data_IF_480863571206
#
_entry.id   IF_480863571206
#
_cell.length_a   1.000
_cell.length_b   1.000
_cell.length_c   1.000
_cell.angle_alpha   90.00
_cell.angle_beta   90.00
_cell.angle_gamma   90.00
#
_symmetry.space_group_name_H-M   'P 1'
#
loop_
_entity.id
_entity.type
_entity.pdbx_description
1 polymer ?
#
# COMPACT_ATOMS: atom_id res chain seq x y z
N UNK A 1 11.35 48.99 14.32
CA UNK A 1 10.15 47.83 13.42
C UNK A 1 10.20 47.40 12.61
N UNK A 2 10.70 46.05 12.45
CA UNK A 2 10.57 44.87 11.62
C UNK A 2 10.40 43.43 11.72
N UNK A 3 9.55 43.33 11.92
CA UNK A 3 8.50 41.82 11.65
C UNK A 3 9.09 40.71 12.07
N UNK A 4 8.61 40.25 12.73
CA UNK A 4 8.06 38.50 13.43
C UNK A 4 8.16 37.68 12.14
N UNK A 5 9.20 36.84 12.39
CA UNK A 5 9.51 35.44 11.53
C UNK A 5 8.06 34.53 12.52
N UNK A 6 7.69 33.63 11.64
CA UNK A 6 6.10 32.97 12.08
C UNK A 6 7.06 31.60 12.88
N UNK A 7 7.08 31.20 14.30
CA UNK A 7 7.00 30.01 14.81
C UNK A 7 6.07 28.84 14.46
N UNK A 8 6.90 28.34 13.55
CA UNK A 8 6.24 26.53 13.42
C UNK A 8 6.65 26.02 14.20
N UNK A 9 5.93 25.71 15.10
CA UNK A 9 6.35 24.53 16.36
C UNK A 9 5.28 23.29 15.40
N UNK A 10 6.20 22.58 15.15
CA UNK A 10 5.79 20.63 15.00
C UNK A 10 7.46 20.23 15.44
N UNK A 11 7.31 19.21 16.80
CA UNK A 11 8.20 18.56 17.48
C UNK A 11 9.47 19.40 18.75
N UNK A 12 9.16 19.40 19.09
CA UNK A 12 10.12 19.69 20.49
C UNK A 12 11.16 19.48 20.46
N UNK A 13 12.07 19.51 19.17
CA UNK A 13 13.66 19.26 19.31
C UNK A 13 14.13 20.52 19.04
N UNK A 14 14.31 21.60 20.33
CA UNK A 14 14.94 22.47 20.34
C UNK A 14 16.04 22.87 19.19
N UNK A 15 16.57 22.90 18.40
CA UNK A 15 18.22 22.62 17.12
C UNK A 15 18.70 23.37 18.04
N UNK A 16 19.73 23.28 18.95
CA UNK A 16 20.88 24.51 18.87
C UNK A 16 21.86 24.95 17.91
N UNK A 17 21.47 26.02 17.62
CA UNK A 17 22.55 26.38 16.16
C UNK A 17 24.11 26.33 16.68
N UNK A 18 24.75 25.10 16.95
CA UNK A 18 25.81 25.10 17.09
C UNK A 18 27.25 26.20 16.00
N UNK A 19 27.33 27.50 16.14
CA UNK A 19 28.22 27.96 15.91
C UNK A 19 29.41 27.09 15.61
N UNK A 20 29.67 26.48 14.78
CA UNK A 20 31.07 25.83 14.23
C UNK A 20 31.99 26.85 13.26
N UNK A 21 33.29 27.08 13.79
CA UNK A 21 34.21 27.09 12.62
C UNK A 21 34.06 26.31 11.29
N UNK A 22 34.76 26.87 9.91
CA UNK A 22 35.26 26.16 9.09
C UNK A 22 36.05 24.89 9.29
N UNK A 23 36.87 25.14 9.84
CA UNK A 23 38.16 24.63 10.75
C UNK A 23 37.66 22.96 11.38
N UNK A 24 36.76 23.73 12.33
CA UNK A 24 35.86 22.62 13.18
C UNK A 24 35.07 21.58 12.13
N UNK A 25 34.62 22.51 11.37
CA UNK A 25 33.57 21.73 10.22
C UNK A 25 34.07 20.36 9.79
N UNK A 26 35.72 20.60 9.12
CA UNK A 26 36.35 20.41 8.18
C UNK A 26 37.10 19.29 9.40
N UNK A 27 37.23 19.75 10.02
CA UNK A 27 37.71 17.97 10.97
C UNK A 27 37.05 17.36 11.39
N UNK A 28 35.41 17.83 11.24
CA UNK A 28 34.46 16.49 11.92
C UNK A 28 34.05 15.63 10.67
N UNK A 29 34.34 16.56 9.63
CA UNK A 29 33.96 15.82 7.86
C UNK A 29 34.84 14.58 7.90
N UNK A 30 36.44 15.48 8.44
CA UNK A 30 37.48 13.83 8.18
C UNK A 30 37.49 13.13 9.12
N UNK A 31 37.36 13.29 9.80
CA UNK A 31 36.96 12.34 11.36
C UNK A 31 36.40 11.34 11.35
N UNK A 32 34.94 11.93 10.42
CA UNK A 32 33.87 11.07 10.33
C UNK A 32 33.94 10.14 8.57
N UNK A 33 34.59 10.86 7.95
CA UNK A 33 35.24 10.04 6.64
C UNK A 33 35.87 8.72 7.38
N UNK A 34 37.31 8.98 8.27
CA UNK A 34 37.92 8.07 8.49
C UNK A 34 37.38 6.81 9.16
N UNK A 35 36.26 7.01 10.28
CA UNK A 35 35.70 6.21 10.73
C UNK A 35 34.54 5.31 10.24
N UNK A 36 34.37 5.70 8.82
CA UNK A 36 33.44 5.28 7.88
C UNK A 36 34.39 4.34 6.41
N UNK A 37 35.59 4.89 6.36
CA UNK A 37 36.72 3.75 5.61
C UNK A 37 37.53 3.02 6.15
N UNK A 38 37.44 2.71 7.60
CA UNK A 38 38.07 1.55 7.98
C UNK A 38 37.58 0.19 8.26
N UNK A 39 35.70 0.67 7.29
CA UNK A 39 35.08 -0.75 7.32
C UNK A 39 34.97 -1.65 6.01
N UNK A 40 36.78 -1.86 5.81
CA UNK A 40 36.88 -2.32 4.76
C UNK A 40 36.14 -3.51 3.55
N UNK A 41 35.75 -4.31 4.95
CA UNK A 41 35.03 -5.12 4.80
C UNK A 41 33.67 -5.10 4.01
N UNK A 42 33.21 -3.96 3.59
CA UNK A 42 31.63 -3.81 3.37
C UNK A 42 31.31 -3.50 1.79
N UNK A 43 32.55 -2.80 0.65
CA UNK A 43 32.73 -2.45 -0.46
C UNK A 43 33.96 -2.79 -1.22
N UNK A 44 33.74 -3.61 -2.17
CA UNK A 44 34.80 -4.14 -3.10
C UNK A 44 35.83 -3.06 -3.50
N UNK A 45 37.30 -2.85 -3.87
CA UNK A 45 37.96 -1.48 -4.15
C UNK A 45 37.66 -1.46 -5.66
N UNK A 46 37.56 -0.20 -5.73
CA UNK A 46 37.00 0.95 -7.19
C UNK A 46 37.68 -0.41 -8.17
N UNK A 47 39.35 -0.38 -7.97
CA UNK A 47 39.62 -0.62 -9.32
C UNK A 47 39.82 -2.27 -9.57
N UNK A 48 39.11 -2.96 -8.60
CA UNK A 48 38.42 -4.46 -8.45
C UNK A 48 36.59 -4.17 -9.13
N UNK A 49 36.30 -3.19 -9.56
CA UNK A 49 34.74 -2.75 -9.70
C UNK A 49 34.56 -2.33 -10.96
N UNK A 50 35.33 -0.96 -11.46
CA UNK A 50 35.64 -0.45 -12.56
C UNK A 50 36.03 -1.45 -13.82
N UNK A 51 35.09 -1.19 -15.04
CA UNK A 51 35.14 -2.36 -16.12
C UNK A 51 34.39 -3.17 -15.55
N UNK A 52 34.00 -4.02 -14.45
CA UNK A 52 33.10 -5.15 -14.82
C UNK A 52 31.57 -5.16 -14.87
N UNK A 53 31.24 -6.19 -15.20
CA UNK A 53 29.49 -6.01 -15.93
C UNK A 53 28.91 -5.68 -15.03
N UNK A 54 28.50 -4.75 -14.41
CA UNK A 54 27.30 -4.53 -13.45
C UNK A 54 25.86 -5.30 -14.19
N UNK A 55 25.32 -5.93 -13.06
CA UNK A 55 24.14 -6.64 -12.59
C UNK A 55 23.47 -5.86 -11.15
N UNK A 56 22.08 -6.18 -11.76
CA UNK A 56 20.94 -5.42 -10.92
C UNK A 56 20.88 -6.36 -10.18
N UNK A 57 21.44 -6.95 -9.26
CA UNK A 57 21.12 -8.01 -8.34
C UNK A 57 20.94 -7.62 -6.89
N UNK A 58 22.28 -6.39 -6.76
CA UNK A 58 22.33 -5.70 -5.40
C UNK A 58 21.87 -3.88 -5.32
N UNK A 59 21.21 -4.30 -6.68
CA UNK A 59 20.33 -2.29 -6.76
C UNK A 59 19.24 -2.59 -5.66
N UNK A 60 19.31 -1.43 -4.59
CA UNK A 60 18.51 -1.72 -3.13
C UNK A 60 16.95 -1.77 -3.92
N UNK A 61 16.77 -0.74 -4.53
CA UNK A 61 15.29 -0.57 -5.31
C UNK A 61 14.65 -1.73 -6.08
N UNK A 62 15.83 -2.80 -6.97
CA UNK A 62 15.32 -3.34 -7.51
C UNK A 62 15.25 -4.70 -6.27
N UNK A 63 15.53 -5.51 -5.46
CA UNK A 63 15.70 -6.10 -4.58
C UNK A 63 13.99 -6.03 -3.57
N UNK A 64 13.61 -4.71 -3.30
CA UNK A 64 12.60 -3.82 -2.80
C UNK A 64 11.78 -4.30 -4.28
N UNK A 65 11.78 -4.09 -5.08
CA UNK A 65 10.71 -4.76 -5.99
C UNK A 65 10.20 -5.77 -6.28
N UNK A 66 11.17 -6.89 -6.12
CA UNK A 66 11.24 -8.36 -5.94
C UNK A 66 10.53 -8.62 -4.79
N UNK A 67 10.96 -7.83 -3.45
CA UNK A 67 10.31 -8.68 -2.25
C UNK A 67 8.58 -7.36 -2.41
N UNK A 68 8.19 -7.05 -2.76
CA UNK A 68 7.13 -6.59 -3.23
C UNK A 68 6.35 -7.04 -4.18
N UNK A 69 6.82 -8.24 -5.15
CA UNK A 69 6.51 -8.85 -6.22
C UNK A 69 5.40 -9.75 -5.08
N UNK A 70 3.31 -10.07 -5.70
CA UNK A 70 2.98 -10.86 -5.10
C UNK A 70 3.17 -12.20 -6.49
N UNK A 71 3.28 -13.43 -5.69
CA UNK A 71 3.82 -14.81 -6.29
C UNK A 71 2.60 -15.21 -7.18
N UNK A 72 1.28 -14.50 -7.07
CA UNK A 72 0.13 -14.59 -8.01
C UNK A 72 0.02 -13.80 -9.29
N UNK A 73 -0.03 -14.23 -10.18
CA UNK A 73 -0.11 -13.66 -11.61
C UNK A 73 -0.88 -12.27 -11.45
N UNK A 74 -0.48 -11.49 -12.79
CA UNK A 74 -1.21 -9.88 -12.06
C UNK A 74 -2.52 -10.85 -12.70
N UNK A 75 -2.47 -10.94 -13.90
CA UNK A 75 -4.11 -11.63 -14.80
C UNK A 75 -4.96 -12.05 -14.08
N UNK A 76 -5.02 -12.53 -12.66
CA UNK A 76 -5.71 -13.22 -11.97
C UNK A 76 -6.98 -12.62 -10.62
N UNK A 77 -5.41 -11.10 -10.42
CA UNK A 77 -5.97 -10.41 -9.75
C UNK A 77 -6.96 -9.29 -10.47
N UNK A 78 -8.18 -9.95 -10.86
CA UNK A 78 -9.05 -8.91 -11.42
C UNK A 78 -10.87 -9.08 -10.78
N UNK A 79 -11.52 -8.06 -10.98
CA UNK A 79 -12.84 -8.01 -10.68
C UNK A 79 -14.00 -9.71 -10.91
N UNK A 80 -13.57 -10.06 -12.47
CA UNK A 80 -13.82 -11.01 -12.71
C UNK A 80 -13.83 -12.58 -12.68
N UNK A 81 -12.18 -12.32 -12.00
CA UNK A 81 -11.78 -13.68 -11.26
C UNK A 81 -12.13 -13.94 -9.98
N UNK A 82 -12.86 -12.68 -8.79
CA UNK A 82 -13.42 -12.69 -8.11
C UNK A 82 -14.22 -14.09 -7.57
N UNK A 83 -14.05 -15.00 -7.31
CA UNK A 83 -15.11 -16.48 -6.79
C UNK A 83 -15.65 -16.24 -5.28
N UNK A 84 -15.04 -15.96 -4.51
CA UNK A 84 -15.59 -15.45 -2.67
C UNK A 84 -14.80 -14.57 -1.79
N UNK A 85 -15.22 -14.74 -0.90
CA UNK A 85 -14.46 -13.61 0.12
C UNK A 85 -14.41 -14.79 1.12
N UNK A 86 -12.77 -14.36 1.99
CA UNK A 86 -12.43 -14.69 3.23
C UNK A 86 -12.68 -13.83 4.07
N UNK A 87 -12.68 -14.15 5.16
CA UNK A 87 -12.53 -13.27 6.25
C UNK A 87 -12.04 -13.44 7.00
N UNK A 88 -10.78 -12.34 7.64
CA UNK A 88 -9.23 -12.24 8.35
C UNK A 88 -10.00 -12.52 10.29
N UNK A 89 -9.17 -13.48 10.32
CA UNK A 89 -9.44 -13.78 12.36
C UNK A 89 -9.60 -12.66 12.76
N UNK A 90 -8.04 -12.13 12.38
CA UNK A 90 -7.44 -10.84 13.30
C UNK A 90 -8.02 -9.63 13.18
N UNK A 91 -8.67 -8.58 11.99
CA UNK A 91 -9.10 -7.67 11.61
C UNK A 91 -10.41 -8.09 11.00
N UNK A 92 -10.86 -9.12 11.06
CA UNK A 92 -12.23 -9.30 10.07
C UNK A 92 -12.67 -8.85 8.95
N UNK A 93 -11.69 -8.19 7.93
CA UNK A 93 -11.71 -7.80 6.93
C UNK A 93 -11.97 -8.58 5.93
N UNK A 94 -13.03 -8.91 5.02
CA UNK A 94 -12.98 -9.21 3.46
C UNK A 94 -12.03 -9.69 2.77
N UNK A 95 -11.61 -10.53 2.26
CA UNK A 95 -10.61 -10.71 1.51
C UNK A 95 -10.55 -11.34 0.16
N UNK A 96 -10.73 -10.84 -1.34
CA UNK A 96 -11.08 -11.27 -2.46
C UNK A 96 -10.52 -13.21 -2.42
N UNK A 97 -11.18 -13.66 -3.15
CA UNK A 97 -10.76 -14.94 -2.86
C UNK A 97 -10.79 -15.38 -4.55
N UNK A 98 -9.67 -15.23 -5.52
CA UNK A 98 -9.50 -15.63 -6.40
C UNK A 98 -9.56 -17.07 -7.38
N UNK A 99 -10.17 -17.52 -8.54
CA UNK A 99 -9.75 -18.09 -9.37
C UNK A 99 -10.01 -17.81 -10.94
N UNK A 100 -9.23 -18.68 -11.72
CA UNK A 100 -9.01 -18.18 -13.30
C UNK A 100 -9.95 -19.10 -13.62
N UNK A 101 -10.52 -20.01 -13.15
CA UNK A 101 -12.24 -20.89 -13.40
C UNK A 101 -13.21 -20.56 -12.73
N UNK A 102 -14.47 -21.09 -12.56
CA UNK A 102 -15.30 -21.70 -11.72
C UNK A 102 -15.33 -22.31 -11.02
N UNK A 103 -15.31 -22.91 -9.80
CA UNK A 103 -15.03 -23.58 -8.68
C UNK A 103 -16.15 -24.74 -8.78
N UNK A 104 -15.63 -26.22 -9.28
CA UNK A 104 -16.64 -27.60 -9.42
C UNK A 104 -16.99 -27.48 -8.03
N UNK A 105 -18.30 -28.07 -7.70
CA UNK A 105 -19.02 -28.37 -6.44
C UNK A 105 -18.23 -29.12 -5.59
N UNK A 106 -16.95 -30.25 -6.35
CA UNK A 106 -15.98 -30.77 -5.56
C UNK A 106 -15.09 -29.75 -4.35
N UNK A 107 -14.94 -28.95 -5.73
CA UNK A 107 -13.79 -27.81 -5.23
C UNK A 107 -13.92 -26.50 -4.37
N UNK A 108 -15.28 -26.45 -4.49
CA UNK A 108 -16.17 -25.44 -3.38
C UNK A 108 -16.20 -26.51 -2.26
N UNK A 109 -16.89 -27.49 -2.00
CA UNK A 109 -16.81 -28.26 -1.06
C UNK A 109 -15.35 -28.36 0.02
N UNK A 110 -14.08 -28.31 -1.00
CA UNK A 110 -12.99 -28.63 -0.06
C UNK A 110 -12.14 -27.80 0.31
N UNK A 111 -12.60 -26.43 -0.61
CA UNK A 111 -12.37 -25.11 0.21
C UNK A 111 -13.55 -24.65 1.53
N UNK A 112 -14.77 -25.00 1.61
CA UNK A 112 -14.99 -24.79 2.42
C UNK A 112 -14.49 -25.58 4.00
N UNK A 113 -14.20 -27.03 3.55
CA UNK A 113 -13.77 -27.82 4.72
C UNK A 113 -12.15 -27.16 5.28
N UNK A 114 -11.87 -26.63 4.02
CA UNK A 114 -10.14 -25.99 4.65
C UNK A 114 -10.86 -24.79 5.36
N UNK A 115 -11.11 -23.58 4.84
CA UNK A 115 -11.82 -22.73 5.93
C UNK A 115 -12.49 -22.99 7.21
N UNK A 116 -12.97 -24.16 7.39
CA UNK A 116 -13.35 -24.67 8.46
C UNK A 116 -12.69 -25.54 9.58
N UNK A 117 -11.77 -25.46 8.83
CA UNK A 117 -9.78 -26.09 10.02
C UNK A 117 -8.86 -25.46 9.93
N UNK A 118 -9.23 -24.00 9.49
CA UNK A 118 -7.96 -22.98 8.87
C UNK A 118 -8.68 -21.71 9.61
N UNK A 119 -7.98 -21.19 10.70
CA UNK A 119 -8.12 -19.64 11.21
C UNK A 119 -7.20 -18.74 9.75
N UNK A 120 -7.82 -18.19 8.72
CA UNK A 120 -7.33 -17.09 7.82
C UNK A 120 -6.73 -16.16 8.22
N UNK A 121 -5.34 -15.07 8.18
CA UNK A 121 -4.77 -14.15 8.72
C UNK A 121 -4.21 -13.58 7.20
N UNK A 122 -4.57 -12.01 7.26
CA UNK A 122 -4.16 -11.11 6.33
C UNK A 122 -2.66 -11.91 5.42
N UNK A 123 -2.66 -11.75 4.77
CA UNK A 123 -1.49 -12.00 3.76
C UNK A 123 -1.09 -13.77 3.80
N UNK A 124 -1.76 -14.66 4.64
CA UNK A 124 -1.38 -15.95 4.62
C UNK A 124 -1.98 -16.60 3.58
N UNK A 125 -1.53 -17.84 2.77
CA UNK A 125 -1.74 -18.71 2.05
C UNK A 125 -2.99 -19.38 2.84
N UNK A 126 -3.93 -19.98 1.69
CA UNK A 126 -5.15 -20.73 2.83
C UNK A 126 -4.77 -21.68 2.78
N UNK A 127 -4.28 -22.60 1.85
CA UNK A 127 -3.82 -23.82 1.77
C UNK A 127 -2.35 -24.09 1.82
N UNK A 128 -1.95 -25.59 2.75
CA UNK A 128 -0.53 -25.58 2.76
C UNK A 128 0.06 -25.87 1.26
N UNK A 129 1.29 -26.15 1.34
CA UNK A 129 1.76 -26.16 -0.24
C UNK A 129 1.58 -27.38 -0.96
N UNK A 130 1.38 -28.48 -0.64
CA UNK A 130 0.87 -29.95 -1.08
C UNK A 130 -0.30 -30.07 -1.58
N UNK A 131 -1.41 -29.13 -1.14
CA UNK A 131 -2.50 -29.13 -1.36
C UNK A 131 -2.96 -28.53 -2.64
N UNK A 132 -3.86 -29.61 -3.78
CA UNK A 132 -4.18 -29.29 -5.11
C UNK A 132 -4.66 -27.98 -5.37
N UNK A 133 -5.62 -27.20 -4.57
CA UNK A 133 -6.38 -25.75 -4.91
C UNK A 133 -5.35 -25.04 -4.22
N UNK A 134 -4.52 -24.97 -4.28
CA UNK A 134 -3.11 -23.77 -3.88
C UNK A 134 -3.36 -23.14 -5.36
N UNK A 135 -3.05 -24.41 -6.44
CA UNK A 135 -3.34 -23.92 -7.61
C UNK A 135 -4.16 -23.26 -8.35
N UNK A 136 -5.38 -23.37 -7.52
CA UNK A 136 -6.60 -22.89 -8.46
C UNK A 136 -6.96 -21.82 -7.85
N UNK A 137 -7.00 -21.93 -6.34
CA UNK A 137 -7.57 -20.34 -5.35
C UNK A 137 -6.43 -19.30 -4.81
N UNK A 138 -6.84 -18.82 -5.11
CA UNK A 138 -5.68 -17.29 -4.74
C UNK A 138 -6.14 -16.41 -3.89
N UNK A 139 -5.33 -15.77 -2.81
CA UNK A 139 -5.38 -14.69 -2.43
C UNK A 139 -4.67 -14.27 -2.45
N UNK A 140 -4.46 -12.09 -2.29
CA UNK A 140 -3.15 -11.69 -2.40
C UNK A 140 -2.44 -12.19 -0.80
N UNK A 141 -1.30 -12.64 -1.36
CA UNK A 141 -0.05 -13.01 -0.18
C UNK A 141 0.73 -11.16 0.29
N UNK A 142 0.43 -10.27 -0.31
CA UNK A 142 1.28 -8.88 -0.30
C UNK A 142 0.36 -7.77 0.49
N UNK A 143 -0.67 -8.30 1.63
CA UNK A 143 -1.20 -7.80 2.26
C UNK A 143 -1.35 -7.87 3.97
N UNK A 144 -1.49 -6.73 4.72
CA UNK A 144 -1.63 -7.38 5.77
C UNK A 144 -2.94 -6.45 6.63
N UNK A 145 -3.43 -7.02 7.83
CA UNK A 145 -4.02 -6.01 9.12
C UNK A 145 -4.97 -4.79 8.41
N UNK A 146 -3.91 -3.62 8.61
CA UNK A 146 -3.83 -2.22 8.28
C UNK A 146 -4.24 -2.39 6.80
N UNK A 147 -4.01 -3.15 5.92
CA UNK A 147 -4.25 -2.83 4.12
C UNK A 147 -6.22 -2.28 4.38
N UNK A 148 -6.37 -1.09 3.58
CA UNK A 148 -7.69 -1.45 3.40
C UNK A 148 -8.59 -2.54 2.27
N UNK A 149 -9.81 -2.56 2.60
CA UNK A 149 -10.24 -3.32 1.21
C UNK A 149 -10.17 -3.61 0.40
N UNK A 150 -9.78 -4.24 -0.55
CA UNK A 150 -9.32 -4.26 -1.67
C UNK A 150 -10.40 -3.64 -2.51
N UNK A 151 -9.83 -2.51 -3.74
CA UNK A 151 -10.87 -2.15 -4.45
C UNK A 151 -11.84 -2.91 -5.36
N UNK A 152 -11.10 -3.85 -5.47
CA UNK A 152 -11.97 -4.94 -6.45
C UNK A 152 -13.48 -5.47 -5.89
N UNK A 153 -13.23 -5.21 -4.81
CA UNK A 153 -14.48 -6.05 -3.67
C UNK A 153 -15.05 -5.17 -4.46
N UNK A 154 -15.38 -3.24 -4.32
CA UNK A 154 -16.32 -2.42 -4.57
C UNK A 154 -17.13 -3.06 -6.23
N UNK A 155 -16.02 -3.40 -6.92
CA UNK A 155 -16.45 -3.51 -8.67
C UNK A 155 -16.87 -5.03 -8.60
N UNK A 156 -16.99 -5.86 -7.72
CA UNK A 156 -17.41 -7.62 -7.98
C UNK A 156 -19.22 -7.17 -8.33
N UNK A 157 -19.39 -8.56 -8.79
CA UNK A 157 -20.56 -7.78 -9.21
C UNK A 157 -21.29 -10.20 -8.84
N UNK A 158 -20.48 -10.27 -7.18
CA UNK A 158 -20.51 -11.13 -6.76
C UNK A 158 -21.81 -11.54 -5.94
N UNK A 159 -23.23 -12.56 -6.32
CA UNK A 159 -23.88 -12.47 -5.02
C UNK A 159 -23.32 -12.47 -3.29
N UNK A 160 -24.19 -11.53 -2.62
CA UNK A 160 -24.33 -11.05 -1.42
C UNK A 160 -23.09 -10.16 -1.18
N UNK A 161 -22.63 -9.37 -1.86
CA UNK A 161 -21.83 -8.16 -2.04
C UNK A 161 -22.22 -6.71 -1.71
N UNK A 162 -22.15 -5.83 -0.40
CA UNK A 162 -23.13 -5.11 0.16
C UNK A 162 -21.73 -4.19 0.35
N UNK A 163 -22.26 -2.78 0.25
CA UNK A 163 -21.59 -1.81 0.67
C UNK A 163 -20.78 -2.25 1.96
N UNK A 164 -19.32 -2.04 2.29
CA UNK A 164 -18.53 -1.95 3.33
C UNK A 164 -17.55 -0.66 3.70
N UNK A 165 -17.07 -0.13 4.70
CA UNK A 165 -15.95 0.95 4.79
C UNK A 165 -14.86 0.53 3.91
N UNK A 166 -13.77 1.33 3.33
CA UNK A 166 -13.26 1.34 2.80
C UNK A 166 -11.93 0.92 3.73
N UNK A 167 -12.19 1.83 5.23
CA UNK A 167 -10.92 1.36 5.72
C UNK A 167 -10.95 -0.20 6.83
N UNK A 168 -12.08 -0.57 6.80
CA UNK A 168 -12.15 -1.23 8.00
C UNK A 168 -13.57 -2.29 7.64
N UNK A 169 -13.53 -2.67 6.56
CA UNK A 169 -14.60 -3.16 6.34
C UNK A 169 -16.27 -3.09 6.98
N UNK A 170 -16.37 -2.22 7.68
CA UNK A 170 -17.63 -2.44 8.61
C UNK A 170 -18.85 -2.26 7.59
N UNK A 171 -20.02 -2.80 7.18
CA UNK A 171 -21.36 -2.15 7.07
C UNK A 171 -21.95 -1.04 7.54
N UNK A 172 -21.98 -0.97 8.52
CA UNK A 172 -22.21 -0.17 9.69
C UNK A 172 -21.87 1.68 8.99
N UNK A 173 -22.85 2.09 9.69
CA UNK A 173 -22.89 3.69 10.20
C UNK A 173 -21.84 4.62 9.12
N UNK A 174 -21.97 3.68 7.40
CA UNK A 174 -21.61 4.35 6.71
C UNK A 174 -22.25 5.66 6.28
N UNK A 175 -20.74 6.86 6.04
CA UNK A 175 -21.70 8.46 6.06
C UNK A 175 -22.13 8.40 4.21
N UNK A 176 -22.59 9.66 4.15
CA UNK A 176 -22.62 9.53 2.84
C UNK A 176 -21.52 11.26 2.39
N UNK A 177 -21.01 10.48 1.50
CA UNK A 177 -19.93 11.95 1.05
C UNK A 177 -20.69 13.09 0.71
N UNK A 178 -19.80 14.20 0.54
CA UNK A 178 -19.58 15.44 0.80
C UNK A 178 -20.16 15.40 -0.93
N UNK A 179 -20.92 16.52 -1.40
CA UNK A 179 -21.52 16.44 -2.93
C UNK A 179 -19.80 17.38 -3.67
N UNK A 180 -19.03 17.93 -3.00
CA UNK A 180 -17.91 18.40 -3.08
C UNK A 180 -16.97 17.47 -3.38
N UNK A 181 -16.79 16.51 -3.31
CA UNK A 181 -16.12 15.28 -3.31
C UNK A 181 -16.97 14.34 -4.56
N UNK A 182 -17.67 14.16 -4.73
CA UNK A 182 -18.68 14.09 -6.15
C UNK A 182 -18.21 14.39 -7.60
N UNK A 183 -18.24 15.80 -7.53
CA UNK A 183 -17.90 16.41 -8.36
C UNK A 183 -16.73 16.33 -8.67
N UNK A 184 -15.66 16.34 -8.44
CA UNK A 184 -14.44 16.35 -8.42
C UNK A 184 -13.32 14.68 -8.86
N UNK A 185 -14.95 13.71 -8.31
CA UNK A 185 -14.06 12.40 -8.22
C UNK A 185 -14.54 11.46 -8.68
N UNK A 186 -14.60 10.62 -9.78
CA UNK A 186 -15.39 9.48 -10.51
C UNK A 186 -15.72 8.35 -9.53
N UNK A 187 -15.15 8.40 -8.82
CA UNK A 187 -15.18 7.18 -7.82
C UNK A 187 -14.61 7.52 -6.20
N UNK A 188 -15.94 7.41 -5.13
CA UNK A 188 -15.36 7.42 -3.71
C UNK A 188 -16.00 6.36 -2.82
N UNK A 189 -15.23 5.56 -2.28
CA UNK A 189 -15.18 4.38 -1.78
C UNK A 189 -15.69 4.71 -0.20
N UNK A 190 -16.81 3.81 0.31
CA UNK A 190 -17.54 4.44 1.23
C UNK A 190 -16.29 4.77 2.67
N UNK A 191 -16.98 5.27 3.22
CA UNK A 191 -16.09 5.45 4.74
C UNK A 191 -17.69 4.99 5.88
N UNK A 192 -17.14 4.80 7.05
CA UNK A 192 -17.97 4.81 8.16
C UNK A 192 -17.36 5.65 9.79
N UNK A 193 -17.99 6.73 10.30
CA UNK A 193 -18.66 7.29 11.22
C UNK A 193 -16.87 6.79 12.22
N UNK A 194 -16.97 6.03 12.83
CA UNK A 194 -15.87 5.47 13.58
C UNK A 194 -14.25 5.89 12.62
N UNK A 195 -14.39 5.26 11.29
CA UNK A 195 -12.98 5.61 10.82
C UNK A 195 -12.81 6.85 10.68
N UNK A 196 -14.18 7.98 10.21
CA UNK A 196 -14.15 9.05 10.31
C UNK A 196 -13.09 10.04 11.76
N UNK A 197 -14.15 9.59 12.72
CA UNK A 197 -13.79 9.95 13.77
C UNK A 197 -11.91 9.77 14.19
N UNK A 198 -11.60 8.27 13.46
CA UNK A 198 -9.99 8.00 13.95
C UNK A 198 -9.17 8.55 13.00
N UNK A 199 -9.82 9.79 12.33
CA UNK A 199 -8.90 10.54 11.62
C UNK A 199 -8.59 10.44 10.02
N UNK A 200 -9.66 9.10 9.61
CA UNK A 200 -9.99 8.57 8.09
C UNK A 200 -10.84 9.39 7.06
N UNK A 201 -9.78 9.55 6.04
CA UNK A 201 -10.63 9.97 4.60
C UNK A 201 -11.20 9.65 3.84
N UNK A 202 -12.78 9.92 3.11
CA UNK A 202 -12.92 9.19 2.06
C UNK A 202 -11.55 8.59 0.53
N UNK A 203 -11.57 7.51 0.56
CA UNK A 203 -10.89 7.59 -0.27
C UNK A 203 -11.03 7.92 -1.99
N UNK A 204 -10.40 8.03 -2.93
CA UNK A 204 -11.11 8.48 -3.65
C UNK A 204 -10.41 8.48 -5.39
N UNK A 205 -11.02 7.89 -6.35
CA UNK A 205 -10.20 7.80 -7.70
C UNK A 205 -10.90 8.47 -8.96
N UNK A 206 -9.94 8.92 -9.62
CA UNK A 206 -10.43 9.14 -10.80
C UNK A 206 -10.69 10.76 -10.60
N UNK A 207 -9.89 11.50 -10.44
CA UNK A 207 -10.11 13.01 -9.80
C UNK A 207 -10.50 13.42 -11.30
N UNK A 208 -11.51 14.35 -11.85
CA UNK A 208 -11.83 15.26 -12.73
C UNK A 208 -11.10 16.51 -12.83
N UNK A 209 -10.35 16.07 -14.35
CA UNK A 209 -9.85 17.60 -14.27
C UNK A 209 -11.08 18.98 -15.51
N UNK A 210 -10.75 19.77 -14.50
CA UNK A 210 -12.00 21.16 -14.94
C UNK A 210 -10.43 21.43 -15.72
N UNK A 211 -10.94 21.83 -16.89
CA UNK A 211 -10.52 22.64 -18.03
C UNK A 211 -10.55 24.22 -17.10
N UNK A 212 -10.36 24.68 -16.85
CA UNK A 212 -9.95 26.47 -16.55
C UNK A 212 -9.87 26.75 -18.12
N UNK A 213 -10.13 27.03 -18.70
CA UNK A 213 -10.30 28.04 -19.75
C UNK A 213 -9.81 29.31 -19.09
N UNK A 214 -8.91 29.60 -19.24
CA UNK A 214 -7.90 30.89 -18.80
C UNK A 214 -8.65 31.89 -20.14
N UNK A 215 -9.85 32.88 -19.65
CA UNK A 215 -10.57 33.58 -20.04
C UNK A 215 -9.30 34.67 -20.68
N UNK A 216 -8.71 34.86 -22.23
CA UNK A 216 -7.82 36.05 -21.69
C UNK A 216 -8.81 37.20 -22.06
N UNK A 217 -8.12 37.94 -21.00
CA UNK A 217 -8.72 39.10 -21.04
C UNK A 217 -8.42 39.83 -22.70
N UNK A 218 -8.89 40.22 -23.61
CA UNK A 218 -8.37 40.98 -24.42
C UNK A 218 -8.41 42.48 -23.77
N UNK A 219 -7.42 43.02 -23.66
CA UNK A 219 -7.09 44.32 -23.47
C UNK A 219 -7.35 45.43 -24.18
N UNK A 220 -8.45 46.23 -24.04
CA UNK A 220 -9.35 46.82 -25.26
C UNK A 220 -8.03 48.20 -25.63
#
# INVERSE_FOLDING_TARGET
NLLAVNERRHETILYMPLALSIRDLRETIVERLEAVYDNTDHYASFQHVYGTKTTEEHRPTYIQLQAKSESIPKYILVTEKIRDYISCENCRKRRCVYSNKSLTDDEQNDYQQALESYSYSCGAPIFPDDHYLKEVIFVRLQINCDSPIEILYYSSRKAGNYPICYHCGNSDNLITPPQSLKERFKQIYPLCEICQESGRNFYTKGAVKTNNKSTKHSKK
#
